data_IF_622738999266
#
_entry.id   IF_622738999266
#
_cell.length_a   1.000
_cell.length_b   1.000
_cell.length_c   1.000
_cell.angle_alpha   90.00
_cell.angle_beta   90.00
_cell.angle_gamma   90.00
#
_symmetry.space_group_name_H-M   'P 1'
#
loop_
_entity.id
_entity.type
_entity.pdbx_description
1 polymer ?
#
# COMPACT_ATOMS: atom_id res chain seq x y z
N UNK A 1 -24.79 0.78 69.41
CA UNK A 1 -25.93 1.23 69.26
C UNK A 1 -25.62 2.10 67.89
N UNK A 2 -25.99 1.69 66.65
CA UNK A 2 -25.81 2.36 65.16
C UNK A 2 -26.69 3.53 65.22
N UNK A 3 -26.50 4.88 65.00
CA UNK A 3 -27.38 5.92 65.41
C UNK A 3 -28.26 6.05 63.98
N UNK A 4 -29.36 6.04 64.49
CA UNK A 4 -30.54 6.50 62.64
C UNK A 4 -29.63 6.82 61.50
N UNK A 5 -29.49 8.07 61.79
CA UNK A 5 -28.41 8.70 61.26
C UNK A 5 -27.57 7.87 60.23
N UNK A 6 -26.78 7.11 60.47
CA UNK A 6 -25.60 6.45 60.22
C UNK A 6 -26.17 5.36 59.18
N UNK A 7 -27.50 4.83 59.51
CA UNK A 7 -27.80 3.90 58.84
C UNK A 7 -28.89 4.66 57.70
N UNK A 8 -29.10 5.71 57.58
CA UNK A 8 -30.01 6.15 56.59
C UNK A 8 -28.59 6.65 55.64
N UNK A 9 -27.33 7.35 56.23
CA UNK A 9 -26.24 7.16 55.37
C UNK A 9 -25.99 5.97 54.93
N UNK A 10 -25.73 4.74 55.12
CA UNK A 10 -25.02 3.45 54.43
C UNK A 10 -26.22 3.32 53.83
N UNK A 11 -27.57 3.70 53.60
CA UNK A 11 -28.60 3.41 52.49
C UNK A 11 -28.19 4.40 51.39
N UNK A 12 -28.11 5.41 51.62
CA UNK A 12 -28.11 6.36 50.61
C UNK A 12 -26.88 6.38 49.80
N UNK A 13 -25.27 5.68 50.11
CA UNK A 13 -24.46 5.05 49.86
C UNK A 13 -24.40 3.90 48.94
N UNK A 14 -25.14 3.23 49.61
CA UNK A 14 -25.69 2.03 48.92
C UNK A 14 -26.61 1.82 47.72
N UNK A 15 -27.70 2.82 47.66
CA UNK A 15 -27.97 3.44 46.65
C UNK A 15 -27.45 4.21 45.16
N UNK A 16 -26.10 4.86 46.00
CA UNK A 16 -25.29 5.35 44.76
C UNK A 16 -24.51 4.48 44.32
N UNK A 17 -23.57 3.70 45.08
CA UNK A 17 -23.11 2.53 44.30
C UNK A 17 -23.93 1.43 43.06
N UNK A 18 -24.87 1.20 44.10
CA UNK A 18 -26.03 0.40 43.08
C UNK A 18 -26.55 1.26 42.14
N UNK A 19 -26.96 2.27 41.75
CA UNK A 19 -26.88 3.21 40.72
C UNK A 19 -25.41 3.54 39.95
N UNK A 20 -24.87 3.54 40.09
CA UNK A 20 -23.32 3.71 39.38
C UNK A 20 -23.25 2.18 38.62
N UNK A 21 -23.18 0.87 39.16
CA UNK A 21 -23.39 -0.23 38.81
C UNK A 21 -23.95 -0.37 37.94
N UNK A 22 -25.77 0.05 37.81
CA UNK A 22 -26.16 -0.41 36.84
C UNK A 22 -25.97 0.99 35.17
N UNK A 23 -25.61 2.24 35.63
CA UNK A 23 -25.28 2.57 34.79
C UNK A 23 -24.40 2.55 33.86
N UNK A 24 -23.24 2.18 34.22
CA UNK A 24 -21.83 1.45 34.33
C UNK A 24 -22.52 0.45 32.99
N UNK A 25 -22.99 -0.70 33.92
CA UNK A 25 -23.95 -1.89 33.26
C UNK A 25 -24.37 -1.34 32.04
N UNK A 26 -25.20 -0.35 31.91
CA UNK A 26 -25.69 0.51 30.73
C UNK A 26 -25.09 1.11 29.33
N UNK A 27 -23.90 1.20 30.12
CA UNK A 27 -23.04 1.86 29.03
C UNK A 27 -22.72 0.85 28.24
N UNK A 28 -22.00 -0.39 29.02
CA UNK A 28 -21.43 -1.69 28.61
C UNK A 28 -22.19 -2.54 27.54
N UNK A 29 -23.90 -2.20 28.25
CA UNK A 29 -24.89 -2.86 27.17
C UNK A 29 -24.90 -2.04 25.83
N UNK A 30 -24.82 -0.53 25.57
CA UNK A 30 -24.55 0.29 24.48
C UNK A 30 -23.39 0.36 23.82
N UNK A 31 -22.35 0.22 24.23
CA UNK A 31 -20.79 -0.10 23.87
C UNK A 31 -20.47 -1.38 23.41
N UNK A 32 -21.27 -2.50 23.69
CA UNK A 32 -20.81 -3.65 23.37
C UNK A 32 -21.51 -3.83 21.79
N UNK A 33 -22.40 -2.69 21.12
CA UNK A 33 -22.64 -3.06 19.97
C UNK A 33 -22.28 -1.89 19.15
N UNK A 34 -21.01 -1.08 19.32
CA UNK A 34 -19.79 -0.41 19.06
C UNK A 34 -18.33 -1.70 19.49
N UNK A 35 -18.71 -2.98 19.09
CA UNK A 35 -17.53 -3.51 18.92
C UNK A 35 -16.68 -2.40 18.13
N UNK A 36 -15.69 -1.49 18.25
CA UNK A 36 -14.66 -0.63 17.40
C UNK A 36 -14.66 -1.78 15.97
N UNK A 37 -14.98 -2.17 15.45
CA UNK A 37 -14.30 -2.65 14.34
C UNK A 37 -13.23 -2.02 14.23
N UNK A 38 -12.62 -2.92 14.36
CA UNK A 38 -11.18 -2.53 14.13
C UNK A 38 -11.18 -2.57 12.19
N UNK A 39 -10.91 -1.78 11.53
CA UNK A 39 -11.28 -1.65 10.42
C UNK A 39 -10.96 -3.65 9.60
N UNK A 40 -11.42 -4.54 9.64
CA UNK A 40 -10.52 -5.55 8.68
C UNK A 40 -10.28 -4.41 7.59
N UNK A 41 -8.50 -4.66 7.67
CA UNK A 41 -8.23 -3.70 6.36
C UNK A 41 -8.43 -4.82 5.14
N UNK A 42 -9.00 -4.49 4.78
CA UNK A 42 -10.22 -5.11 3.45
C UNK A 42 -8.83 -4.55 2.24
N UNK A 43 -8.50 -5.78 1.63
CA UNK A 43 -7.02 -5.56 0.62
C UNK A 43 -8.10 -5.20 -0.30
N UNK A 44 -7.65 -4.16 -1.21
CA UNK A 44 -8.17 -3.85 -2.54
C UNK A 44 -8.09 -4.95 -3.74
N UNK A 45 -7.15 -5.66 -3.61
CA UNK A 45 -7.09 -6.69 -5.02
C UNK A 45 -7.53 -8.60 -3.98
N UNK A 46 -8.22 -9.35 -4.59
CA UNK A 46 -7.92 -10.70 -3.85
C UNK A 46 -7.31 -11.49 -5.15
N UNK A 47 -6.50 -11.40 -5.61
CA UNK A 47 -5.95 -12.43 -6.58
C UNK A 47 -5.66 -13.86 -6.95
N UNK A 48 -6.12 -14.69 -7.78
CA UNK A 48 -6.28 -16.11 -7.44
C UNK A 48 -4.86 -16.36 -7.90
N UNK A 49 -3.91 -15.91 -8.94
CA UNK A 49 -2.35 -15.91 -8.83
C UNK A 49 -1.71 -14.77 -8.95
N UNK A 50 -0.31 -15.33 -9.13
CA UNK A 50 0.76 -14.69 -9.31
C UNK A 50 0.90 -13.47 -9.86
N UNK A 51 1.46 -12.11 -9.65
CA UNK A 51 1.77 -11.31 -10.68
C UNK A 51 2.88 -11.92 -11.45
N UNK A 52 2.85 -11.76 -12.73
CA UNK A 52 4.03 -12.39 -13.46
C UNK A 52 4.40 -11.17 -14.37
N UNK A 53 3.55 -9.60 -14.47
CA UNK A 53 4.07 -8.07 -15.07
C UNK A 53 3.24 -7.56 -14.20
N UNK A 54 3.69 -6.13 -14.36
CA UNK A 54 3.74 -4.77 -13.81
C UNK A 54 3.23 -3.60 -14.59
N UNK A 55 2.42 -3.04 -15.18
CA UNK A 55 2.96 -1.82 -16.16
C UNK A 55 2.56 -0.59 -15.63
N UNK A 56 3.20 0.52 -15.70
CA UNK A 56 2.75 1.55 -14.63
C UNK A 56 3.02 2.72 -15.83
N UNK A 57 1.72 3.84 -15.90
CA UNK A 57 1.53 4.56 -17.33
C UNK A 57 1.37 5.96 -16.89
N UNK A 58 1.59 6.88 -16.79
CA UNK A 58 1.81 8.03 -16.21
C UNK A 58 1.51 8.78 -17.09
N UNK A 59 -0.12 9.98 -17.25
CA UNK A 59 -0.97 10.30 -17.80
C UNK A 59 -0.06 11.43 -17.95
N UNK A 60 0.74 12.34 -17.73
CA UNK A 60 1.63 13.34 -17.77
C UNK A 60 3.41 12.77 -18.75
N UNK A 61 3.11 11.28 -18.71
CA UNK A 61 4.19 10.89 -19.36
C UNK A 61 5.58 10.16 -18.87
N UNK A 62 5.35 9.08 -19.57
CA UNK A 62 6.52 7.77 -18.79
C UNK A 62 5.58 6.62 -18.82
N UNK A 63 6.29 5.49 -18.68
CA UNK A 63 6.08 4.04 -18.72
C UNK A 63 6.36 3.59 -18.15
N UNK A 64 6.62 2.61 -17.22
CA UNK A 64 7.58 1.45 -16.82
C UNK A 64 7.00 -0.02 -17.04
N UNK A 65 7.41 -0.99 -17.37
CA UNK A 65 7.13 -1.89 -17.82
C UNK A 65 8.12 -3.02 -16.95
N UNK A 66 7.65 -3.99 -16.49
CA UNK A 66 8.24 -5.05 -15.41
C UNK A 66 7.56 -6.47 -16.11
N UNK A 67 8.43 -7.51 -16.21
CA UNK A 67 7.80 -8.62 -16.46
C UNK A 67 8.74 -9.45 -15.92
N UNK A 68 9.03 -10.95 -15.46
CA UNK A 68 9.08 -12.42 -15.24
C UNK A 68 10.01 -12.77 -16.41
N UNK A 69 11.64 -12.66 -16.56
CA UNK A 69 11.83 -13.71 -17.99
C UNK A 69 11.83 -14.94 -17.46
N UNK A 70 12.32 -15.64 -18.73
CA UNK A 70 11.68 -17.37 -19.06
C UNK A 70 12.61 -18.09 -17.14
N UNK A 71 13.16 -17.53 -16.53
CA UNK A 71 14.11 -17.66 -15.65
C UNK A 71 13.36 -17.63 -13.96
N UNK A 72 12.13 -16.63 -14.37
CA UNK A 72 11.21 -16.10 -13.08
C UNK A 72 11.98 -14.81 -12.32
N UNK A 73 13.00 -14.05 -12.56
CA UNK A 73 13.05 -13.16 -12.54
C UNK A 73 12.76 -11.70 -13.20
N UNK A 74 12.87 -10.84 -12.17
CA UNK A 74 12.56 -9.52 -12.88
C UNK A 74 13.13 -8.79 -14.01
N UNK A 75 12.35 -8.26 -14.82
CA UNK A 75 13.60 -7.48 -16.09
C UNK A 75 12.33 -6.06 -16.16
N UNK A 76 13.12 -5.05 -15.98
CA UNK A 76 12.80 -4.06 -16.64
C UNK A 76 12.48 -4.37 -18.20
N UNK A 77 10.99 -3.90 -18.64
CA UNK A 77 10.91 -4.22 -20.36
C UNK A 77 10.96 -3.02 -20.97
N UNK A 78 10.53 -1.74 -20.46
CA UNK A 78 10.80 -0.52 -21.03
C UNK A 78 10.73 0.75 -19.93
N UNK A 79 11.49 1.93 -20.28
CA UNK A 79 12.00 2.35 -21.47
C UNK A 79 12.78 1.76 -22.05
N UNK A 80 13.13 0.90 -20.92
CA UNK A 80 14.89 0.14 -21.93
C UNK A 80 15.09 -1.56 -21.11
N UNK A 81 15.09 -2.34 -22.14
CA UNK A 81 15.96 -3.31 -21.16
C UNK A 81 17.21 -3.75 -20.62
N UNK A 82 16.77 -4.12 -19.29
CA UNK A 82 17.86 -3.91 -18.19
C UNK A 82 17.71 -5.09 -16.73
N UNK A 83 18.78 -5.03 -16.52
CA UNK A 83 18.88 -5.83 -15.12
C UNK A 83 18.23 -5.24 -14.03
N UNK A 84 17.09 -6.07 -13.48
CA UNK A 84 16.37 -5.67 -12.40
C UNK A 84 16.66 -5.71 -10.91
N UNK A 85 16.93 -4.53 -9.89
CA UNK A 85 16.57 -4.91 -8.33
C UNK A 85 15.07 -5.89 -8.14
N UNK A 86 15.52 -7.30 -8.39
CA UNK A 86 14.41 -8.29 -8.10
C UNK A 86 13.96 -8.31 -6.72
N UNK A 87 14.47 -7.68 -5.43
CA UNK A 87 14.46 -7.59 -3.75
C UNK A 87 13.33 -6.23 -4.09
N UNK A 88 14.16 -5.19 -5.04
CA UNK A 88 13.15 -3.93 -4.80
C UNK A 88 11.60 -3.98 -5.41
N UNK A 89 11.00 -4.77 -6.58
CA UNK A 89 9.99 -4.86 -7.71
C UNK A 89 9.59 -5.81 -6.43
N UNK A 90 10.19 -7.21 -5.72
CA UNK A 90 8.95 -8.16 -5.21
C UNK A 90 8.65 -7.46 -3.50
N UNK A 91 8.94 -6.11 -3.25
CA UNK A 91 8.94 -5.89 -2.21
C UNK A 91 7.51 -4.67 -2.78
N UNK A 92 7.92 -3.77 -3.92
CA UNK A 92 6.44 -3.07 -4.54
C UNK A 92 5.36 -3.84 -4.51
N UNK A 93 5.56 -5.28 -5.45
CA UNK A 93 4.55 -5.98 -5.70
C UNK A 93 3.74 -6.67 -4.41
N UNK A 94 4.41 -6.83 -3.39
CA UNK A 94 3.63 -7.42 -2.14
C UNK A 94 3.45 -6.11 -1.85
N UNK A 95 3.57 -4.98 -1.58
CA UNK A 95 2.88 -4.10 -1.23
C UNK A 95 1.66 -3.58 -2.03
N UNK A 96 1.67 -3.62 -3.23
CA UNK A 96 0.76 -3.95 -4.36
C UNK A 96 -0.29 -4.79 -3.54
N UNK A 97 -0.36 -6.15 -3.85
CA UNK A 97 -0.94 -6.91 -3.33
C UNK A 97 -1.88 -6.79 -1.99
N UNK A 98 -1.01 -6.31 -0.96
CA UNK A 98 -1.24 -5.77 0.15
C UNK A 98 -1.83 -4.51 0.64
N UNK A 99 -2.61 -3.67 -0.81
CA UNK A 99 -2.80 -2.70 -0.59
C UNK A 99 -4.60 -2.41 0.14
N UNK A 100 -4.24 -1.83 1.33
CA UNK A 100 -5.77 -1.58 1.83
C UNK A 100 -6.72 -0.88 1.55
N UNK A 101 -7.79 -1.20 1.79
CA UNK A 101 -9.03 -0.11 1.18
C UNK A 101 -9.16 0.30 2.45
N UNK A 102 -9.00 1.96 2.49
CA UNK A 102 -9.20 2.77 3.39
C UNK A 102 -11.12 2.92 3.50
N UNK A 103 -11.98 2.93 2.50
CA UNK A 103 -13.34 3.30 2.53
C UNK A 103 -13.38 2.55 0.89
N UNK A 104 -14.70 1.98 0.67
CA UNK A 104 -15.40 2.13 -0.58
C UNK A 104 -16.36 2.63 -0.96
N UNK A 105 -16.41 3.66 -1.67
CA UNK A 105 -17.69 4.63 -1.88
C UNK A 105 -19.09 3.84 -3.02
N UNK A 106 -19.80 3.78 -2.23
CA UNK A 106 -20.93 3.54 -2.86
C UNK A 106 -21.77 4.91 -3.56
N UNK A 107 -21.93 5.96 -2.81
CA UNK A 107 -21.69 7.35 -2.81
C UNK A 107 -20.53 7.82 -2.52
N UNK A 108 -20.20 8.52 -3.97
CA UNK A 108 -18.98 9.65 -3.61
C UNK A 108 -18.57 10.57 -4.78
N UNK A 109 -17.86 10.93 -5.03
CA UNK A 109 -17.35 12.58 -5.81
C UNK A 109 -17.33 11.58 -7.59
N UNK A 110 -17.87 12.93 -8.12
CA UNK A 110 -18.05 12.11 -9.34
C UNK A 110 -16.37 12.01 -10.40
N UNK A 111 -16.38 10.76 -11.54
CA UNK A 111 -15.01 10.70 -11.61
C UNK A 111 -14.20 11.39 -12.08
N UNK A 112 -14.79 12.78 -12.45
CA UNK A 112 -13.97 14.09 -12.85
C UNK A 112 -13.78 14.57 -11.21
N UNK A 113 -14.08 14.71 -10.36
CA UNK A 113 -13.78 15.08 -9.23
C UNK A 113 -12.63 14.59 -8.72
N UNK A 114 -13.03 13.13 -8.52
CA UNK A 114 -12.02 11.98 -8.36
C UNK A 114 -10.45 12.04 -8.78
N UNK A 115 -10.85 12.81 -10.15
CA UNK A 115 -9.58 12.77 -11.06
C UNK A 115 -9.65 11.57 -11.95
N UNK A 116 -10.38 10.49 -11.84
CA UNK A 116 -10.55 9.38 -12.73
C UNK A 116 -10.92 9.11 -14.24
N UNK A 117 -11.36 10.91 -14.88
CA UNK A 117 -11.79 10.77 -15.93
C UNK A 117 -10.66 10.78 -16.98
N UNK A 118 -9.39 11.29 -16.07
CA UNK A 118 -8.45 11.45 -17.13
C UNK A 118 -6.98 11.41 -15.45
N UNK A 119 -6.67 9.93 -15.14
CA UNK A 119 -6.39 9.29 -14.16
C UNK A 119 -5.06 10.17 -13.74
N UNK A 120 -4.01 10.19 -12.86
CA UNK A 120 -2.81 10.62 -12.82
C UNK A 120 -1.70 9.11 -13.14
N UNK A 121 -2.60 8.09 -13.07
CA UNK A 121 -1.36 7.11 -13.37
C UNK A 121 -2.45 5.41 -13.74
N UNK A 122 -2.31 4.91 -14.32
CA UNK A 122 -3.07 3.76 -14.46
C UNK A 122 -1.48 2.24 -14.61
N UNK A 123 -2.61 2.04 -13.85
CA UNK A 123 -1.65 0.16 -13.50
C UNK A 123 -2.40 -0.58 -14.27
N UNK A 124 -1.55 -1.36 -14.72
CA UNK A 124 -2.09 -2.92 -15.50
C UNK A 124 -1.17 -3.67 -14.97
N UNK A 125 -1.31 -5.37 -14.11
CA UNK A 125 -0.89 -6.21 -13.77
C UNK A 125 -1.41 -7.39 -14.31
N UNK A 126 -0.67 -7.69 -14.63
CA UNK A 126 -0.62 -9.35 -15.44
C UNK A 126 -0.56 -10.66 -14.87
N UNK A 127 -1.61 -11.13 -14.64
CA UNK A 127 -1.15 -12.73 -13.98
C UNK A 127 -0.93 -13.31 -14.13
N UNK A 128 -0.41 -15.02 -13.72
CA UNK A 128 0.47 -16.21 -13.96
C UNK A 128 -0.66 -16.91 -14.87
N UNK A 129 -2.24 -16.73 -14.68
CA UNK A 129 -3.31 -17.09 -15.34
C UNK A 129 -3.79 -16.94 -16.55
N UNK A 130 -3.09 -15.72 -17.11
CA UNK A 130 -3.25 -14.67 -18.32
C UNK A 130 -4.20 -13.44 -18.15
N UNK A 131 -4.62 -13.57 -16.91
CA UNK A 131 -5.75 -12.38 -16.52
C UNK A 131 -5.23 -11.27 -16.21
N UNK A 132 -5.94 -10.06 -16.76
CA UNK A 132 -5.02 -8.42 -16.29
C UNK A 132 -6.38 -7.45 -16.01
N UNK A 133 -5.66 -6.96 -14.49
CA UNK A 133 -6.68 -5.86 -13.67
C UNK A 133 -5.79 -4.80 -13.79
N UNK A 134 -6.81 -3.93 -14.10
CA UNK A 134 -6.28 -2.35 -14.30
C UNK A 134 -7.01 -1.34 -13.49
N UNK A 135 -5.76 -1.02 -12.59
CA UNK A 135 -6.15 -0.08 -11.72
C UNK A 135 -5.65 1.45 -11.91
N UNK A 136 -6.55 2.45 -12.08
CA UNK A 136 -6.92 3.70 -12.34
C UNK A 136 -6.62 4.82 -11.31
N UNK A 137 -5.03 5.38 -10.92
CA UNK A 137 -5.27 6.25 -9.84
C UNK A 137 -5.62 7.62 -9.85
N UNK A 138 -6.48 8.05 -9.35
CA UNK A 138 -7.04 9.43 -9.81
C UNK A 138 -6.16 10.18 -8.86
N UNK A 139 -7.24 11.79 -8.37
CA UNK A 139 -6.56 12.57 -7.39
C UNK A 139 -6.22 12.14 -5.85
N UNK A 140 -5.49 12.71 -5.41
CA UNK A 140 -5.60 12.74 -3.37
C UNK A 140 -6.71 13.24 -2.98
N UNK A 141 -6.97 12.32 -2.20
CA UNK A 141 -8.20 13.20 -1.26
C UNK A 141 -8.01 14.39 -0.62
N UNK A 142 -8.93 15.09 -0.43
CA UNK A 142 -8.76 16.23 0.20
C UNK A 142 -8.15 16.25 2.00
N UNK A 143 -8.49 14.98 2.53
CA UNK A 143 -7.87 14.92 4.13
C UNK A 143 -6.30 14.59 3.51
N UNK A 144 -5.21 14.22 2.72
CA UNK A 144 -4.03 13.94 2.17
C UNK A 144 -3.78 12.88 2.64
N UNK A 145 -4.96 11.97 2.92
CA UNK A 145 -4.40 10.38 3.45
C UNK A 145 -4.83 9.36 2.43
N UNK A 146 -5.00 9.80 1.80
CA UNK A 146 -5.20 8.53 -0.12
C UNK A 146 -5.40 9.06 -0.91
N UNK A 147 -5.31 7.96 -2.06
CA UNK A 147 -5.70 8.41 -3.46
C UNK A 147 -7.36 7.55 -3.86
N UNK A 148 -7.99 8.61 -4.54
CA UNK A 148 -9.47 7.87 -5.10
C UNK A 148 -8.63 7.04 -6.07
N UNK A 149 -9.24 5.39 -6.33
CA UNK A 149 -8.76 4.01 -7.51
C UNK A 149 -10.28 4.25 -7.86
N UNK A 150 -9.95 3.33 -9.62
CA UNK A 150 -11.21 2.49 -9.56
C UNK A 150 -10.32 1.21 -10.21
N UNK A 151 -10.79 0.34 -9.77
CA UNK A 151 -10.05 -1.32 -10.22
C UNK A 151 -10.89 -1.45 -11.18
N UNK A 152 -10.49 -2.00 -12.49
CA UNK A 152 -12.05 -3.03 -13.20
C UNK A 152 -12.86 -3.99 -12.53
N UNK A 153 -13.54 -3.99 -12.62
CA UNK A 153 -15.01 -4.73 -12.46
C UNK A 153 -15.19 -4.30 -10.52
N UNK A 154 -14.51 -3.31 -10.08
CA UNK A 154 -15.16 -2.79 -8.45
C UNK A 154 -15.32 -1.58 -8.51
N UNK A 155 -15.98 -0.84 -7.53
CA UNK A 155 -16.12 0.16 -7.43
C UNK A 155 -15.08 1.57 -6.87
N UNK A 156 -15.48 2.45 -6.97
CA UNK A 156 -14.83 3.50 -6.22
C UNK A 156 -14.05 3.28 -5.40
N UNK A 157 -13.40 3.22 -4.77
CA UNK A 157 -12.32 2.95 -3.49
C UNK A 157 -11.50 3.88 -3.31
N UNK A 158 -10.72 4.35 -1.96
CA UNK A 158 -9.48 4.84 -1.31
C UNK A 158 -8.87 4.19 -1.10
N UNK A 159 -7.73 3.90 -1.17
CA UNK A 159 -6.73 3.60 -0.77
C UNK A 159 -5.81 4.49 -0.19
N UNK A 160 -4.32 3.63 0.76
CA UNK A 160 -3.73 4.77 1.38
C UNK A 160 -2.76 5.41 0.89
N UNK A 161 -2.63 6.58 0.59
CA UNK A 161 -1.76 7.15 -0.29
C UNK A 161 0.37 6.52 0.07
N UNK A 162 0.07 6.02 1.67
CA UNK A 162 1.61 5.79 2.39
C UNK A 162 1.81 4.14 1.53
N UNK A 163 0.83 3.38 1.35
CA UNK A 163 0.91 2.03 0.77
C UNK A 163 1.31 1.75 -0.73
N UNK A 164 0.67 3.62 -1.25
CA UNK A 164 0.57 2.86 -2.97
C UNK A 164 1.92 4.00 -3.16
N UNK A 165 1.98 5.00 -2.64
CA UNK A 165 3.11 6.25 -3.03
C UNK A 165 4.49 4.91 -3.49
N UNK A 166 5.46 4.03 -2.69
CA UNK A 166 6.41 3.36 -3.18
C UNK A 166 6.33 2.62 -4.20
N UNK A 167 5.18 1.78 -5.18
CA UNK A 167 4.63 1.45 -6.01
C UNK A 167 4.86 2.57 -7.38
N UNK A 168 4.34 3.64 -7.12
CA UNK A 168 4.41 5.26 -7.94
C UNK A 168 5.96 5.47 -8.28
N UNK A 169 6.33 5.27 -7.23
CA UNK A 169 7.86 6.12 -7.45
C UNK A 169 8.57 5.29 -8.06
N UNK A 170 8.21 3.83 -8.49
CA UNK A 170 9.28 3.48 -9.32
C UNK A 170 9.35 3.62 -10.64
N UNK A 171 8.32 4.16 -10.95
CA UNK A 171 8.25 5.29 -12.38
C UNK A 171 9.75 6.89 -12.38
N UNK A 172 9.86 7.26 -11.49
CA UNK A 172 10.90 8.29 -11.03
C UNK A 172 12.01 7.54 -10.64
N UNK A 173 12.03 6.34 -10.23
CA UNK A 173 13.11 5.61 -9.89
C UNK A 173 12.90 4.32 -10.12
N UNK A 174 13.41 3.73 -11.48
CA UNK A 174 13.37 2.58 -11.99
C UNK A 174 14.67 1.43 -11.10
N UNK A 175 14.00 0.38 -10.80
CA UNK A 175 14.53 -0.69 -9.85
C UNK A 175 15.84 -1.33 -10.60
N UNK A 176 16.85 -0.40 -11.11
CA UNK A 176 17.52 -0.91 -12.13
C UNK A 176 18.46 -1.57 -11.14
N UNK A 177 19.25 -2.92 -11.06
CA UNK A 177 20.57 -3.38 -10.74
C UNK A 177 21.70 -2.37 -10.83
N UNK A 178 22.32 -1.65 -9.83
CA UNK A 178 23.60 -1.23 -9.35
C UNK A 178 24.65 -2.12 -9.83
N UNK A 179 25.34 -1.83 -11.07
CA UNK A 179 26.36 -2.37 -11.26
C UNK A 179 27.64 -1.60 -10.44
N UNK A 180 28.06 -2.40 -9.95
CA UNK A 180 29.40 -1.61 -9.13
C UNK A 180 30.30 -1.15 -9.65
N UNK A 181 30.77 -0.14 -9.53
CA UNK A 181 31.64 0.62 -10.44
C UNK A 181 32.73 0.18 -9.78
N UNK A 182 33.96 0.06 -10.48
CA UNK A 182 35.31 -0.95 -10.30
C UNK A 182 35.87 0.27 -9.07
N UNK A 183 36.48 -0.29 -8.22
CA UNK A 183 36.81 0.78 -7.21
C UNK A 183 37.85 0.64 -7.80
N UNK A 184 38.62 2.00 -7.67
CA UNK A 184 39.58 2.86 -8.17
C UNK A 184 40.80 2.46 -7.61
N UNK A 185 41.32 1.24 -8.14
CA UNK A 185 42.52 0.29 -7.37
C UNK A 185 42.66 -0.81 -8.16
N UNK A 186 41.69 -1.48 -9.27
CA UNK A 186 42.33 -2.52 -10.12
C UNK A 186 42.69 -2.04 -11.21
N UNK A 187 43.29 -1.43 -11.84
CA UNK A 187 44.33 -1.62 -13.03
C UNK A 187 45.33 -2.10 -12.45
N UNK A 188 45.33 -3.48 -12.51
CA UNK A 188 46.75 -4.23 -12.01
C UNK A 188 47.19 -4.00 -13.69
N UNK A 189 47.65 -3.29 -14.43
CA UNK A 189 48.31 -2.81 -15.68
C UNK A 189 49.70 -4.35 -15.23
N UNK A 190 49.18 -5.37 -16.29
CA UNK A 190 49.79 -6.46 -16.88
C UNK A 190 51.43 -5.73 -17.53
N UNK A 191 52.92 -5.57 -16.36
CA UNK A 191 54.18 -6.11 -16.70
C UNK A 191 54.34 -5.02 -17.80
N UNK A 192 55.07 -3.60 -17.25
CA UNK A 192 56.31 -2.70 -17.70
C UNK A 192 57.03 -3.72 -17.65
N UNK A 193 57.98 -4.92 -18.31
CA UNK A 193 59.15 -5.67 -18.55
C UNK A 193 60.07 -4.03 -19.01
N UNK A 194 60.59 -3.41 -17.89
CA UNK A 194 61.53 -2.84 -18.48
C UNK A 194 63.42 -3.75 -18.28
N UNK A 195 63.52 -4.05 -19.71
CA UNK A 195 64.75 -4.86 -20.15
C UNK A 195 65.57 -3.65 -19.91
N UNK A 196 66.89 -3.95 -18.83
CA UNK A 196 68.10 -2.71 -19.07
C UNK A 196 68.60 -3.29 -20.71
N UNK A 197 68.96 -2.40 -21.18
CA UNK A 197 69.90 -3.02 -22.42
C UNK A 197 71.36 -2.29 -22.15
N UNK A 198 72.34 -2.98 -22.46
CA UNK A 198 73.70 -3.12 -22.81
C UNK A 198 74.47 -1.93 -21.99
#
# INVERSE_FOLDING_TARGET
MIRRSTLVLVVIFAALVAGAIFWQRSQDKGEAAKATDTPSSQLLFHFKGNINGLRLERTSGGVLELSHDAQGAWQLIYPKVDETDSAAVDAAVSQLISLPVISTLEEGPTMEAAGLTTPAYRLLINLDDGSQVVMNVGNATPTGGGYYVLVSQQGLSIVSQYSLEPVLKLMDNPPVKLTATPAPGDLNMPGANLTPAP
#
